data_IF_185028738294
#
_entry.id   IF_185028738294
#
_cell.length_a   1.000
_cell.length_b   1.000
_cell.length_c   1.000
_cell.angle_alpha   90.00
_cell.angle_beta   90.00
_cell.angle_gamma   90.00
#
_symmetry.space_group_name_H-M   'P 1'
#
loop_
_entity.id
_entity.type
_entity.pdbx_description
1 polymer ?
#
# COMPACT_ATOMS: atom_id res chain seq x y z
N UNK A 1 13.28 -0.11 8.02
CA UNK A 1 11.95 -0.87 8.46
C UNK A 1 11.86 -2.03 7.31
N UNK A 2 11.66 -1.94 6.32
CA UNK A 2 11.72 -2.40 4.93
C UNK A 2 13.14 -2.30 4.40
N UNK A 3 14.04 -3.58 3.94
CA UNK A 3 14.98 -3.45 2.75
C UNK A 3 14.40 -4.43 1.98
N UNK A 4 14.75 -4.26 0.66
CA UNK A 4 14.69 -4.82 -0.29
C UNK A 4 16.37 -5.24 -0.79
N UNK A 5 16.71 -6.62 -1.66
CA UNK A 5 17.52 -6.52 -2.19
C UNK A 5 17.89 -7.18 -3.53
N UNK A 6 17.81 -6.78 -4.38
CA UNK A 6 18.19 -7.53 -6.12
C UNK A 6 17.15 -8.23 -6.42
N UNK A 7 15.64 -7.39 -5.66
CA UNK A 7 14.46 -8.42 -6.13
C UNK A 7 14.09 -7.98 -7.78
N UNK A 8 13.97 -9.40 -8.25
CA UNK A 8 13.95 -9.76 -9.36
C UNK A 8 12.15 -10.47 -9.59
N UNK A 9 11.00 -9.84 -9.92
CA UNK A 9 9.93 -10.30 -10.64
C UNK A 9 9.87 -10.84 -12.13
N UNK A 10 9.39 -12.13 -12.32
CA UNK A 10 9.35 -13.00 -13.79
C UNK A 10 7.78 -13.30 -13.63
N UNK A 11 7.43 -13.31 -14.67
CA UNK A 11 5.93 -13.55 -14.98
C UNK A 11 6.14 -14.98 -15.96
N UNK A 12 6.42 -15.69 -16.30
CA UNK A 12 6.91 -16.70 -17.43
C UNK A 12 8.34 -15.86 -17.85
N UNK A 13 8.19 -15.85 -19.46
CA UNK A 13 9.56 -14.79 -20.07
C UNK A 13 9.70 -13.79 -20.15
N UNK A 14 8.45 -12.97 -19.55
CA UNK A 14 8.41 -11.46 -18.67
C UNK A 14 9.18 -10.87 -17.95
N UNK A 15 10.25 -9.89 -17.42
CA UNK A 15 11.16 -9.66 -16.34
C UNK A 15 10.33 -8.42 -16.07
N UNK A 16 9.20 -8.59 -15.00
CA UNK A 16 8.58 -7.34 -15.01
C UNK A 16 9.47 -6.14 -13.73
N UNK A 17 10.40 -7.12 -12.90
CA UNK A 17 10.94 -6.08 -11.75
C UNK A 17 12.53 -7.14 -11.94
N UNK A 18 13.49 -6.10 -12.35
CA UNK A 18 15.07 -5.97 -12.71
C UNK A 18 15.91 -6.01 -11.81
N UNK A 19 15.44 -5.98 -10.55
CA UNK A 19 16.93 -6.27 -9.60
C UNK A 19 16.87 -4.79 -9.03
N UNK A 20 15.61 -4.97 -7.98
CA UNK A 20 15.14 -3.51 -7.51
C UNK A 20 15.78 -3.90 -6.02
N UNK A 21 16.59 -2.51 -5.67
CA UNK A 21 17.02 -2.63 -4.30
C UNK A 21 16.18 -1.04 -3.75
N UNK A 22 15.48 -1.33 -2.74
CA UNK A 22 15.04 -0.31 -1.83
C UNK A 22 15.35 -0.53 -0.18
N UNK A 23 15.50 0.42 0.29
CA UNK A 23 15.08 0.54 1.58
C UNK A 23 14.16 1.44 1.99
N UNK A 24 13.25 1.35 3.61
CA UNK A 24 12.07 2.12 3.78
C UNK A 24 12.44 2.44 5.11
N UNK A 25 12.33 3.42 5.64
CA UNK A 25 13.08 3.11 7.36
C UNK A 25 11.46 3.74 7.39
N UNK A 26 11.91 3.72 9.28
CA UNK A 26 10.23 3.71 10.32
C UNK A 26 9.75 4.97 10.19
N UNK A 27 8.56 5.38 10.15
CA UNK A 27 7.82 6.57 10.12
C UNK A 27 7.95 7.20 8.70
N UNK A 28 8.51 6.53 7.67
CA UNK A 28 8.56 7.26 6.47
C UNK A 28 7.57 7.08 5.37
N UNK A 29 7.29 8.45 4.80
CA UNK A 29 6.04 7.91 3.39
C UNK A 29 6.71 8.02 2.22
N UNK A 30 6.22 6.84 1.63
CA UNK A 30 7.44 6.77 0.45
C UNK A 30 6.16 6.73 -0.66
N UNK A 31 6.00 7.23 -1.58
CA UNK A 31 5.40 7.27 -2.63
C UNK A 31 5.77 6.64 -4.16
N UNK A 32 5.82 5.76 -4.80
CA UNK A 32 6.00 4.96 -5.81
C UNK A 32 5.16 5.47 -6.71
N UNK A 33 5.81 5.88 -7.53
CA UNK A 33 5.11 6.47 -9.32
C UNK A 33 6.00 6.58 -10.54
N UNK A 34 5.40 6.29 -11.55
CA UNK A 34 5.81 6.11 -13.04
C UNK A 34 4.78 5.57 -14.06
N UNK A 35 5.35 5.33 -15.14
CA UNK A 35 4.58 5.06 -15.78
C UNK A 35 3.14 3.64 -15.85
N UNK A 36 2.42 3.45 -16.63
CA UNK A 36 1.47 2.01 -16.01
C UNK A 36 2.50 1.10 -16.98
N UNK A 37 2.39 -0.02 -16.06
CA UNK A 37 2.93 -1.49 -16.45
C UNK A 37 4.71 -1.39 -16.21
N UNK A 38 5.08 -0.36 -15.60
CA UNK A 38 6.63 0.01 -14.89
C UNK A 38 7.07 -1.07 -13.62
N UNK A 39 5.86 -2.03 -13.40
CA UNK A 39 5.98 -3.09 -12.29
C UNK A 39 5.58 -2.43 -10.46
N UNK A 40 5.29 -1.17 -10.71
CA UNK A 40 4.71 -0.53 -9.63
C UNK A 40 4.32 -1.28 -8.49
N UNK A 41 2.65 -1.95 -8.96
CA UNK A 41 1.51 -2.82 -8.13
C UNK A 41 2.14 -4.49 -7.88
N UNK A 42 2.94 -4.63 -8.75
CA UNK A 42 4.07 -5.90 -8.63
C UNK A 42 4.94 -5.34 -7.53
N UNK A 43 5.88 -4.34 -7.19
CA UNK A 43 6.64 -4.33 -6.44
C UNK A 43 6.00 -4.40 -5.20
N UNK A 44 4.97 -3.60 -4.97
CA UNK A 44 4.20 -3.85 -3.50
C UNK A 44 3.49 -5.02 -3.15
N UNK A 45 3.21 -5.43 -4.13
CA UNK A 45 2.44 -6.91 -3.98
C UNK A 45 3.50 -8.06 -3.42
N UNK A 46 5.07 -7.93 -4.23
CA UNK A 46 5.73 -8.27 -3.28
C UNK A 46 6.59 -8.06 -2.10
N UNK A 47 6.53 -7.13 -1.62
CA UNK A 47 6.62 -6.56 -0.62
C UNK A 47 5.56 -7.41 0.78
N UNK A 48 4.73 -7.81 0.57
CA UNK A 48 4.30 -8.77 1.49
C UNK A 48 3.48 -10.38 1.04
N UNK A 49 4.46 -10.31 -0.28
CA UNK A 49 4.33 -11.60 -0.56
C UNK A 49 3.28 -12.23 -0.96
N UNK A 50 1.74 -11.58 -1.54
CA UNK A 50 0.92 -11.51 -2.45
C UNK A 50 1.46 -12.22 -3.68
N UNK A 51 2.49 -11.35 -3.87
CA UNK A 51 3.40 -11.83 -5.56
C UNK A 51 4.61 -12.33 -4.93
N UNK A 52 4.90 -13.38 -5.50
CA UNK A 52 6.14 -14.56 -5.17
C UNK A 52 7.21 -13.97 -5.85
N UNK A 53 8.29 -13.00 -5.48
CA UNK A 53 9.23 -12.37 -5.98
C UNK A 53 10.11 -14.06 -6.65
N UNK A 54 10.91 -13.81 -7.81
CA UNK A 54 11.62 -14.89 -8.42
C UNK A 54 13.02 -14.90 -7.72
N UNK A 55 13.62 -13.98 -7.48
CA UNK A 55 14.95 -13.70 -7.23
C UNK A 55 14.95 -12.43 -5.96
N UNK A 56 15.40 -12.51 -5.08
CA UNK A 56 16.15 -11.40 -3.97
C UNK A 56 15.88 -11.96 -2.67
N UNK A 57 15.99 -10.76 -1.95
CA UNK A 57 15.85 -10.46 -0.82
C UNK A 57 14.71 -9.24 -0.42
N UNK A 58 13.58 -10.09 0.76
CA UNK A 58 12.60 -8.93 1.55
C UNK A 58 13.04 -8.85 3.10
N UNK A 59 12.72 -7.86 3.78
CA UNK A 59 13.26 -8.07 4.64
C UNK A 59 11.89 -6.50 5.27
N UNK A 60 11.37 -7.00 6.26
CA UNK A 60 10.22 -6.42 7.10
C UNK A 60 10.18 -6.31 8.71
N UNK A 61 10.61 -5.64 9.28
CA UNK A 61 11.29 -5.62 11.06
C UNK A 61 12.26 -6.20 10.83
N UNK A 62 11.81 -7.40 11.83
CA UNK A 62 12.63 -8.83 11.76
C UNK A 62 12.80 -10.26 10.59
N UNK A 63 11.74 -10.05 9.81
CA UNK A 63 11.29 -11.13 9.30
C UNK A 63 12.09 -10.92 7.80
N UNK A 64 12.65 -11.61 7.55
CA UNK A 64 13.52 -11.72 6.07
C UNK A 64 13.56 -13.10 5.75
N UNK A 65 13.10 -12.96 4.20
CA UNK A 65 12.91 -14.10 2.91
C UNK A 65 13.75 -13.47 2.04
N UNK A 66 13.75 -14.58 1.99
CA UNK A 66 14.96 -15.21 0.35
C UNK A 66 13.86 -15.54 -0.69
N UNK A 67 13.50 -14.81 -1.84
CA UNK A 67 12.63 -15.53 -2.72
C UNK A 67 13.82 -16.47 -3.64
N UNK A 68 12.85 -17.42 -4.44
CA UNK A 68 13.36 -18.30 -5.25
C UNK A 68 13.58 -19.63 -4.97
N UNK A 69 13.57 -19.70 -3.27
CA UNK A 69 14.05 -20.72 -2.61
C UNK A 69 12.82 -22.06 -2.72
N UNK A 70 12.87 -23.00 -2.44
CA UNK A 70 12.11 -23.68 -2.02
C UNK A 70 10.77 -23.68 -0.94
N UNK A 71 9.86 -23.38 -1.31
CA UNK A 71 8.69 -23.59 -0.39
C UNK A 71 8.36 -24.16 0.99
N UNK A 72 9.53 -24.40 1.86
CA UNK A 72 9.27 -25.18 2.85
C UNK A 72 8.60 -24.97 4.17
N UNK A 73 8.15 -25.43 5.24
CA UNK A 73 7.35 -25.18 6.39
C UNK A 73 7.51 -23.86 6.94
N UNK A 74 8.94 -23.78 7.21
CA UNK A 74 9.94 -22.51 7.81
C UNK A 74 9.50 -21.45 7.22
N UNK A 75 9.75 -21.06 5.51
CA UNK A 75 9.48 -20.23 4.52
C UNK A 75 8.43 -19.95 4.59
N UNK A 76 7.15 -20.16 4.36
CA UNK A 76 5.52 -20.60 4.88
C UNK A 76 5.12 -19.88 6.27
N UNK A 77 6.02 -20.43 7.13
CA UNK A 77 5.34 -19.23 8.74
C UNK A 77 6.08 -18.25 8.41
N UNK A 78 6.97 -17.95 7.90
CA UNK A 78 8.10 -16.61 7.99
C UNK A 78 7.06 -15.22 7.34
N UNK A 79 6.92 -15.93 6.03
CA UNK A 79 5.80 -15.09 4.96
C UNK A 79 4.59 -14.70 6.00
N UNK A 80 4.33 -16.00 6.40
CA UNK A 80 2.93 -15.29 7.39
C UNK A 80 2.88 -14.63 8.19
N UNK A 81 4.17 -14.28 8.69
CA UNK A 81 4.15 -13.60 10.33
C UNK A 81 4.41 -12.26 9.69
N UNK A 82 5.19 -12.07 8.46
CA UNK A 82 5.73 -10.84 7.85
C UNK A 82 4.18 -10.53 7.12
N UNK A 83 3.22 -11.19 6.77
CA UNK A 83 1.88 -10.19 6.72
C UNK A 83 1.28 -10.11 7.59
N UNK A 84 0.94 -10.42 8.70
CA UNK A 84 0.49 -10.35 9.89
C UNK A 84 1.03 -8.29 9.89
N UNK A 85 2.23 -8.45 10.01
CA UNK A 85 2.75 -7.08 10.47
C UNK A 85 2.68 -5.97 9.08
N UNK A 86 2.16 -6.38 7.92
CA UNK A 86 1.79 -5.47 6.75
C UNK A 86 0.55 -5.51 6.20
N UNK A 87 -0.14 -4.14 6.36
CA UNK A 87 -1.16 -3.85 6.16
C UNK A 87 -1.03 -3.71 4.36
N UNK A 88 -2.04 -4.43 3.90
CA UNK A 88 -2.22 -3.95 2.41
C UNK A 88 -3.69 -3.09 2.18
N UNK A 89 -3.89 -2.47 1.41
CA UNK A 89 -5.36 -1.98 0.83
C UNK A 89 -4.82 -2.14 -0.67
N UNK A 90 -6.02 -2.36 -1.66
CA UNK A 90 -6.00 -2.66 -2.67
C UNK A 90 -6.52 -1.48 -3.73
N UNK A 91 -6.95 -1.46 -5.06
CA UNK A 91 -7.76 -0.75 -5.47
C UNK A 91 -9.20 -0.79 -5.39
N UNK A 92 -9.33 -2.18 -5.48
CA UNK A 92 -10.50 -2.53 -5.55
C UNK A 92 -11.09 -2.75 -4.30
N UNK A 93 -11.57 -2.41 -3.35
CA UNK A 93 -11.86 -2.39 -1.66
C UNK A 93 -11.59 -3.68 -1.55
N UNK A 94 -12.00 -4.88 -1.83
CA UNK A 94 -12.08 -6.61 -1.26
C UNK A 94 -12.91 -6.24 -0.19
N UNK A 95 -14.08 -5.66 0.44
CA UNK A 95 -14.78 -6.38 1.75
C UNK A 95 -15.18 -7.70 1.22
N UNK A 96 -15.68 -8.15 2.45
CA UNK A 96 -16.49 -9.33 2.37
C UNK A 96 -17.87 -8.72 2.18
N UNK A 97 -18.61 -9.21 1.07
CA UNK A 97 -19.87 -8.86 0.59
C UNK A 97 -21.37 -9.16 1.71
N UNK A 98 -20.91 -10.24 2.42
CA UNK A 98 -21.82 -10.74 3.03
C UNK A 98 -21.69 -10.10 4.98
N UNK A 99 -20.66 -9.21 5.00
CA UNK A 99 -20.31 -8.70 6.25
C UNK A 99 -20.13 -7.33 6.21
N UNK A 100 -21.02 -6.86 7.41
CA UNK A 100 -21.16 -5.50 7.39
C UNK A 100 -19.36 -4.58 7.73
N UNK A 101 -19.72 -3.11 7.46
CA UNK A 101 -18.53 -2.40 7.82
C UNK A 101 -17.49 -2.83 9.05
N UNK A 102 -18.35 -3.22 10.58
CA UNK A 102 -17.88 -3.38 11.81
C UNK A 102 -17.34 -4.84 11.63
N UNK A 103 -18.04 -5.96 10.77
CA UNK A 103 -17.71 -7.56 10.67
C UNK A 103 -16.17 -7.80 10.36
N UNK A 104 -16.54 -7.13 8.90
CA UNK A 104 -14.92 -6.78 8.17
C UNK A 104 -13.90 -6.59 9.03
N UNK A 105 -13.98 -5.14 9.86
CA UNK A 105 -12.55 -4.94 10.52
C UNK A 105 -12.75 -5.81 11.18
N UNK A 106 -13.77 -6.48 12.40
CA UNK A 106 -13.41 -7.33 13.19
C UNK A 106 -12.68 -9.03 12.75
N UNK A 107 -12.85 -9.38 11.60
CA UNK A 107 -12.45 -10.72 11.25
C UNK A 107 -10.92 -10.38 11.22
N UNK A 108 -10.12 -9.84 10.83
CA UNK A 108 -8.64 -9.78 11.01
C UNK A 108 -7.96 -10.04 12.58
N UNK A 109 -8.49 -9.17 13.61
CA UNK A 109 -8.53 -9.82 15.07
C UNK A 109 -8.62 -10.78 15.11
N UNK A 110 -9.81 -11.53 15.05
CA UNK A 110 -10.64 -12.76 15.68
C UNK A 110 -9.75 -14.04 14.76
N UNK A 111 -9.35 -13.73 13.66
CA UNK A 111 -8.94 -14.64 12.77
C UNK A 111 -7.52 -15.07 12.88
N UNK A 112 -6.99 -13.85 13.27
CA UNK A 112 -5.75 -13.65 12.92
C UNK A 112 -4.86 -13.45 14.66
N UNK A 113 -4.90 -13.02 15.60
CA UNK A 113 -4.83 -12.79 16.42
C UNK A 113 -5.85 -13.52 17.39
N UNK A 114 -6.40 -14.43 17.58
CA UNK A 114 -7.25 -14.92 18.19
C UNK A 114 -8.15 -13.81 19.23
N UNK A 115 -8.91 -12.78 19.33
CA UNK A 115 -9.01 -11.54 19.99
C UNK A 115 -10.86 -12.05 20.19
N UNK A 116 -10.99 -11.59 21.29
CA UNK A 116 -12.16 -12.38 21.49
C UNK A 116 -13.27 -11.01 20.81
N UNK A 117 -14.75 -11.84 20.38
CA UNK A 117 -15.44 -11.12 19.43
C UNK A 117 -15.22 -9.40 20.17
N UNK A 118 -15.50 -9.24 21.28
CA UNK A 118 -15.83 -8.08 22.04
C UNK A 118 -14.65 -7.07 21.97
N UNK A 119 -13.37 -8.10 21.80
CA UNK A 119 -11.91 -7.04 21.81
C UNK A 119 -12.12 -6.57 20.63
N UNK A 120 -12.62 -7.66 19.85
CA UNK A 120 -12.89 -7.40 18.34
C UNK A 120 -13.40 -6.00 18.10
N UNK A 121 -14.60 -6.17 18.51
CA UNK A 121 -15.68 -5.19 18.24
C UNK A 121 -15.24 -3.74 18.68
N UNK A 122 -14.74 -3.79 19.79
CA UNK A 122 -14.02 -2.66 20.45
C UNK A 122 -13.06 -1.68 19.54
N UNK A 123 -12.01 -2.63 18.76
CA UNK A 123 -11.27 -2.13 18.07
C UNK A 123 -11.80 -1.63 16.57
N UNK A 124 -12.66 -1.94 16.05
CA UNK A 124 -13.62 -2.03 14.82
C UNK A 124 -14.64 -0.76 15.02
N UNK A 125 -14.84 -0.30 16.27
CA UNK A 125 -15.97 0.95 16.59
C UNK A 125 -14.98 2.32 16.54
N UNK A 126 -13.62 1.48 17.30
CA UNK A 126 -11.99 3.21 17.34
C UNK A 126 -12.20 3.12 15.55
N UNK A 127 -12.10 2.42 14.83
CA UNK A 127 -11.21 2.22 14.08
C UNK A 127 -12.15 3.08 12.51
N UNK A 128 -13.35 2.71 13.05
CA UNK A 128 -14.84 3.16 12.20
C UNK A 128 -14.37 4.58 12.42
N UNK A 129 -14.76 4.80 13.41
CA UNK A 129 -14.31 6.47 14.19
C UNK A 129 -13.31 7.00 13.23
N UNK A 130 -12.08 6.85 13.47
CA UNK A 130 -10.88 7.20 12.39
C UNK A 130 -10.95 7.31 11.48
N UNK A 131 -11.72 6.11 10.72
CA UNK A 131 -11.98 6.65 9.24
C UNK A 131 -13.76 7.61 8.72
N UNK A 132 -14.01 8.06 10.12
CA UNK A 132 -15.20 8.71 9.94
C UNK A 132 -16.53 8.36 9.21
N UNK A 133 -15.96 7.12 9.72
CA UNK A 133 -17.80 6.04 9.38
C UNK A 133 -18.17 5.57 10.48
N UNK A 134 -18.18 5.92 11.72
CA UNK A 134 -18.87 5.56 12.88
C UNK A 134 -20.42 5.35 12.93
N UNK A 135 -21.01 6.05 11.90
CA UNK A 135 -22.29 6.02 12.01
C UNK A 135 -22.63 4.86 10.89
N UNK A 136 -21.71 3.93 10.53
CA UNK A 136 -22.04 3.30 9.41
C UNK A 136 -21.49 1.97 9.70
N UNK A 137 -21.46 1.74 10.93
CA UNK A 137 -21.06 0.40 11.35
C UNK A 137 -21.55 -0.81 10.90
N UNK A 138 -22.72 -0.81 10.75
CA UNK A 138 -24.09 -1.75 10.60
C UNK A 138 -24.44 -1.84 9.21
N UNK A 139 -23.82 -1.00 8.36
CA UNK A 139 -23.72 -0.94 6.68
C UNK A 139 -23.11 -2.25 6.34
N UNK A 140 -23.59 -2.97 5.02
CA UNK A 140 -23.16 -4.00 4.23
C UNK A 140 -22.39 -3.11 3.23
N UNK A 141 -21.40 -3.77 1.90
CA UNK A 141 -20.57 -3.13 1.22
C UNK A 141 -21.83 -2.41 -0.11
N UNK A 142 -22.61 -3.06 0.01
CA UNK A 142 -23.47 -2.74 -1.01
C UNK A 142 -24.49 -1.51 -0.58
N UNK A 143 -24.61 -1.14 0.30
CA UNK A 143 -25.31 0.60 1.13
C UNK A 143 -23.95 1.45 1.53
N UNK A 144 -23.00 1.18 1.14
CA UNK A 144 -21.94 1.93 1.11
C UNK A 144 -21.30 3.01 -0.45
N UNK A 145 -20.99 4.48 -0.57
CA UNK A 145 -19.92 4.58 -1.36
C UNK A 145 -19.20 4.01 -1.60
N UNK A 146 -18.18 4.21 -2.96
CA UNK A 146 -16.99 3.63 -3.29
C UNK A 146 -15.84 3.88 -1.92
N UNK A 147 -15.91 5.52 -2.05
CA UNK A 147 -15.31 6.08 -1.17
C UNK A 147 -15.16 5.69 0.55
N UNK A 148 -16.27 5.57 0.98
CA UNK A 148 -17.01 4.52 2.47
C UNK A 148 -16.31 3.32 2.39
N UNK A 149 -16.42 2.57 1.28
CA UNK A 149 -16.04 1.41 1.12
C UNK A 149 -14.23 1.37 1.12
N UNK A 150 -13.64 2.30 0.79
CA UNK A 150 -12.10 2.01 0.56
C UNK A 150 -11.71 2.46 2.26
N UNK A 151 -12.58 2.91 2.48
CA UNK A 151 -12.09 3.94 4.22
C UNK A 151 -12.74 2.59 5.37
N UNK A 152 -13.37 1.84 4.98
CA UNK A 152 -13.56 0.19 5.74
C UNK A 152 -12.37 -0.57 5.28
N UNK A 153 -12.15 -0.75 4.19
CA UNK A 153 -10.82 -1.78 3.96
C UNK A 153 -9.72 -0.80 4.37
N UNK A 154 -9.40 0.37 4.29
CA UNK A 154 -8.29 0.59 5.02
C UNK A 154 -7.96 0.67 6.88
N UNK A 155 -9.41 1.16 7.35
CA UNK A 155 -9.69 0.76 8.77
C UNK A 155 -9.69 -1.52 9.19
N UNK A 156 -9.91 -2.35 8.12
CA UNK A 156 -9.49 -3.32 8.07
C UNK A 156 -8.21 -3.87 8.21
N UNK A 157 -7.47 -2.83 7.76
CA UNK A 157 -5.80 -2.99 7.33
C UNK A 157 -5.26 -2.71 8.33
N UNK A 158 -5.46 -1.52 9.20
CA UNK A 158 -5.42 -1.01 10.30
C UNK A 158 -5.81 -2.33 11.76
N UNK A 159 -6.57 -2.81 11.61
CA UNK A 159 -6.65 -3.71 13.00
C UNK A 159 -6.24 -4.99 12.83
N UNK A 160 -5.18 -4.91 12.07
CA UNK A 160 -3.99 -6.13 12.37
C UNK A 160 -2.61 -5.33 12.95
N UNK A 161 -3.03 -4.17 13.48
CA UNK A 161 -1.70 -3.68 13.79
C UNK A 161 -0.67 -3.74 12.91
N UNK A 162 -0.17 -3.26 11.81
CA UNK A 162 0.93 -3.63 11.44
C UNK A 162 1.86 -2.23 11.40
N UNK A 163 3.35 -3.12 11.17
CA UNK A 163 4.46 -2.27 11.07
C UNK A 163 4.36 -1.29 9.89
N UNK A 164 3.51 -1.81 8.75
CA UNK A 164 3.44 -0.47 7.15
C UNK A 164 2.33 -1.30 6.82
N UNK A 165 1.60 0.25 6.29
CA UNK A 165 0.62 0.12 5.21
C UNK A 165 1.21 0.45 3.76
N UNK A 166 0.84 -0.39 2.97
CA UNK A 166 0.98 -0.60 1.97
C UNK A 166 -0.63 -0.32 0.89
N UNK A 167 -0.42 0.86 -0.01
CA UNK A 167 -1.27 1.18 -0.66
C UNK A 167 -1.39 0.87 -2.42
N UNK A 168 -1.98 0.41 -3.10
CA UNK A 168 -2.23 0.02 -4.38
C UNK A 168 -3.21 0.42 -5.01
N UNK A 169 -2.88 2.07 -5.52
CA UNK A 169 -4.02 3.04 -6.24
C UNK A 169 -4.90 3.10 -5.78
N UNK A 170 -4.85 3.67 -3.92
CA UNK A 170 -6.22 3.04 -3.59
C UNK A 170 -7.67 3.96 -3.86
N UNK A 171 -6.98 5.27 -5.18
CA UNK A 171 -8.19 6.20 -5.47
C UNK A 171 -8.67 5.98 -7.02
N UNK A 172 -8.08 5.16 -7.48
CA UNK A 172 -8.23 4.63 -9.23
C UNK A 172 -9.63 4.28 -8.92
N UNK A 173 -10.52 3.20 -8.24
CA UNK A 173 -11.71 2.91 -8.64
C UNK A 173 -12.82 3.98 -8.42
N UNK A 174 -12.41 5.59 -7.64
CA UNK A 174 -13.51 5.91 -6.83
C UNK A 174 -13.92 7.21 -8.20
N UNK A 175 -15.03 7.61 -7.96
CA UNK A 175 -15.42 9.35 -8.40
C UNK A 175 -14.49 10.37 -7.78
N UNK A 176 -14.37 11.37 -8.53
CA UNK A 176 -13.18 12.11 -8.20
C UNK A 176 -13.85 13.28 -7.04
N UNK A 177 -15.31 13.11 -7.11
CA UNK A 177 -15.58 13.89 -5.40
C UNK A 177 -15.65 12.53 -4.60
N UNK A 178 -15.33 11.61 -4.18
CA UNK A 178 -14.78 10.99 -3.28
C UNK A 178 -13.57 10.62 -3.32
N UNK A 179 -12.63 11.12 -3.99
CA UNK A 179 -10.92 10.93 -3.94
C UNK A 179 -10.54 11.36 -2.34
N UNK A 180 -11.18 12.80 -2.53
CA UNK A 180 -10.33 13.34 -1.41
C UNK A 180 -10.48 12.97 -0.13
N UNK A 181 -11.61 12.55 0.61
CA UNK A 181 -12.10 11.64 1.92
C UNK A 181 -11.10 10.63 2.33
N UNK A 182 -10.39 9.71 1.32
CA UNK A 182 -9.80 8.41 1.37
C UNK A 182 -8.23 8.91 1.56
N UNK A 183 -8.11 9.82 0.52
CA UNK A 183 -6.82 11.14 0.82
C UNK A 183 -6.49 11.09 1.90
N UNK A 184 -7.65 12.28 2.36
CA UNK A 184 -7.14 13.00 4.02
C UNK A 184 -7.14 11.85 5.30
N UNK A 185 -7.72 10.45 5.32
CA UNK A 185 -7.40 9.34 6.12
C UNK A 185 -6.16 8.70 6.09
N UNK A 186 -5.49 8.90 4.49
CA UNK A 186 -4.05 8.21 3.96
C UNK A 186 -3.10 9.58 4.89
N UNK A 187 -3.71 10.97 4.59
CA UNK A 187 -2.41 11.63 5.54
C UNK A 187 -2.83 11.63 7.18
N UNK A 188 -3.70 11.53 7.74
CA UNK A 188 -4.05 11.66 8.59
C UNK A 188 -3.05 10.14 9.19
N UNK A 189 -2.79 8.65 8.77
CA UNK A 189 -1.89 8.06 8.84
C UNK A 189 -0.19 8.42 9.17
N UNK A 190 -0.19 9.06 7.96
CA UNK A 190 0.99 9.86 8.07
C UNK A 190 1.69 10.72 8.99
N UNK A 191 0.79 11.37 9.41
CA UNK A 191 1.12 12.46 10.28
C UNK A 191 1.30 11.75 11.79
N UNK A 192 0.57 10.90 12.40
CA UNK A 192 0.57 10.05 13.12
C UNK A 192 2.10 8.84 12.83
N UNK A 193 2.62 9.37 12.04
CA UNK A 193 3.95 8.03 12.22
C UNK A 193 4.00 7.35 11.40
N UNK A 194 2.92 7.04 10.81
CA UNK A 194 2.68 5.20 10.31
C UNK A 194 3.39 5.46 8.92
N UNK A 195 4.27 3.90 8.47
CA UNK A 195 5.01 3.99 7.61
C UNK A 195 4.42 3.57 6.38
N UNK A 196 4.29 4.19 5.33
CA UNK A 196 3.40 4.18 4.07
C UNK A 196 4.19 3.78 3.08
N UNK A 197 3.53 3.02 2.29
CA UNK A 197 4.10 2.68 1.07
C UNK A 197 3.15 2.92 0.13
N UNK A 198 2.76 3.75 -1.17
CA UNK A 198 1.88 4.52 -1.56
C UNK A 198 2.16 4.23 -3.19
N UNK A 199 1.12 3.65 -3.98
CA UNK A 199 1.48 3.73 -5.35
C UNK A 199 0.44 4.52 -5.63
N UNK A 200 0.35 5.60 -6.64
CA UNK A 200 -0.73 6.31 -6.65
C UNK A 200 -0.36 7.48 -8.02
N UNK A 201 -1.94 7.84 -8.66
CA UNK A 201 -1.53 8.72 -9.47
C UNK A 201 -2.09 10.11 -9.25
N UNK A 202 -2.35 10.34 -8.00
CA UNK A 202 -2.71 11.65 -7.61
C UNK A 202 -1.50 12.48 -6.91
N UNK A 203 -1.16 13.19 -7.87
CA UNK A 203 0.27 13.75 -8.17
C UNK A 203 0.49 15.17 -6.77
N UNK A 204 -1.05 16.14 -6.70
CA UNK A 204 -0.62 16.71 -5.46
C UNK A 204 -0.37 16.31 -4.45
N UNK A 205 -1.21 14.90 -3.78
CA UNK A 205 -1.31 14.49 -2.71
C UNK A 205 0.21 13.60 -2.30
N UNK A 206 1.34 13.23 -3.45
CA UNK A 206 2.10 12.56 -4.01
C UNK A 206 2.84 13.97 -3.29
N UNK A 207 3.01 15.14 -3.39
CA UNK A 207 3.98 16.36 -3.47
C UNK A 207 3.86 16.81 -1.89
N UNK A 208 2.46 16.65 -1.13
CA UNK A 208 2.09 16.86 0.14
C UNK A 208 2.68 15.79 1.09
N UNK A 209 2.93 14.49 1.03
CA UNK A 209 2.30 13.71 2.08
C UNK A 209 3.91 12.97 1.82
N UNK A 210 4.38 12.70 0.78
CA UNK A 210 5.72 12.21 1.00
C UNK A 210 7.57 12.72 1.21
N UNK A 211 8.22 11.70 2.00
CA UNK A 211 9.33 11.75 2.38
C UNK A 211 10.08 11.68 1.51
N UNK A 212 9.40 10.84 0.58
CA UNK A 212 10.44 10.55 -0.35
C UNK A 212 9.82 9.72 -1.13
N UNK A 213 10.00 10.00 -2.63
CA UNK A 213 9.43 9.54 -4.12
C UNK A 213 10.45 8.61 -4.96
N UNK A 214 9.85 7.38 -4.79
CA UNK A 214 10.19 6.65 -6.39
C UNK A 214 9.86 6.27 -7.57
N UNK A 215 10.80 6.83 -8.83
CA UNK A 215 10.13 6.90 -9.74
C UNK A 215 10.95 5.72 -10.27
N UNK A 216 9.82 4.86 -11.15
CA UNK A 216 9.71 3.68 -11.57
C UNK A 216 9.44 3.79 -12.98
N UNK A 217 10.13 2.86 -13.81
CA UNK A 217 10.54 2.75 -15.45
C UNK A 217 10.67 1.06 -15.92
N UNK A 218 10.06 0.29 -16.75
CA UNK A 218 10.57 -0.55 -17.56
C UNK A 218 10.97 -1.67 -16.24
N UNK A 219 10.53 -1.58 -14.92
CA UNK A 219 10.93 -2.79 -13.78
C UNK A 219 12.42 -2.10 -12.92
N UNK A 220 12.70 -1.10 -13.37
CA UNK A 220 13.85 -0.37 -12.40
C UNK A 220 13.25 0.88 -11.81
N UNK A 221 14.11 1.22 -10.74
CA UNK A 221 14.20 2.57 -10.55
C UNK A 221 15.12 3.39 -10.74
N UNK A 222 14.32 4.37 -11.46
CA UNK A 222 15.53 5.42 -12.62
C UNK A 222 15.29 6.71 -11.45
N UNK A 223 14.95 6.82 -10.83
CA UNK A 223 14.80 8.01 -10.18
C UNK A 223 14.57 8.12 -8.20
N UNK A 224 15.28 8.65 -7.14
CA UNK A 224 14.64 8.52 -5.88
C UNK A 224 15.14 9.96 -5.69
N UNK A 225 14.00 10.33 -4.26
CA UNK A 225 14.62 11.42 -3.54
C UNK A 225 13.40 11.92 -2.71
N UNK A 226 13.88 13.25 -2.38
CA UNK A 226 12.54 14.17 -1.63
C UNK A 226 11.71 14.20 -2.26
N UNK A 227 10.39 14.13 -2.38
CA UNK A 227 9.30 15.39 -2.82
C UNK A 227 9.81 16.61 -3.40
N UNK A 228 10.23 17.55 -2.97
CA UNK A 228 11.07 18.70 -3.95
C UNK A 228 12.01 18.00 -5.07
N UNK A 229 12.99 17.24 -4.12
CA UNK A 229 13.74 17.08 -5.72
C UNK A 229 13.32 16.47 -6.61
N UNK A 230 12.17 15.29 -6.49
CA UNK A 230 11.51 14.88 -7.99
C UNK A 230 10.84 15.62 -8.27
N UNK A 231 9.89 16.27 -7.62
CA UNK A 231 8.88 17.28 -8.28
C UNK A 231 9.04 18.79 -8.91
N UNK A 232 10.27 18.93 -8.15
CA UNK A 232 10.60 20.59 -9.02
C UNK A 232 12.18 20.57 -9.43
N UNK A 233 12.99 19.52 -9.03
CA UNK A 233 14.46 19.54 -9.66
C UNK A 233 14.72 17.79 -10.19
N UNK A 234 13.77 17.48 -10.95
CA UNK A 234 14.30 15.77 -11.33
C UNK A 234 15.34 15.97 -11.78
N UNK A 235 16.21 14.71 -11.71
CA UNK A 235 17.74 14.99 -12.66
C UNK A 235 17.81 13.89 -13.90
N UNK A 236 16.53 12.74 -14.10
CA UNK A 236 16.72 11.74 -14.75
C UNK A 236 15.91 12.69 -16.14
N UNK A 237 16.31 12.13 -17.15
CA UNK A 237 15.58 13.05 -18.57
C UNK A 237 14.23 12.42 -18.31
N UNK A 238 14.33 10.91 -17.96
CA UNK A 238 12.93 10.23 -17.93
C UNK A 238 11.60 10.51 -16.93
N UNK A 239 12.56 11.00 -15.58
CA UNK A 239 11.16 11.91 -15.07
C UNK A 239 11.26 12.95 -15.54
N UNK A 240 11.39 13.80 -15.99
CA UNK A 240 11.31 15.02 -16.63
C UNK A 240 10.10 14.91 -17.79
N UNK A 241 10.59 14.04 -18.24
CA UNK A 241 9.40 13.82 -19.48
C UNK A 241 7.93 12.99 -18.98
N UNK A 242 8.30 12.50 -18.27
CA UNK A 242 6.78 11.30 -17.27
C UNK A 242 5.91 12.90 -16.51
N UNK A 243 6.68 13.83 -15.14
CA UNK A 243 5.99 14.88 -14.99
C UNK A 243 5.41 15.68 -16.01
N UNK A 244 6.08 16.08 -17.19
CA UNK A 244 5.62 17.25 -17.79
C UNK A 244 4.35 16.31 -18.49
N UNK A 245 4.16 15.15 -18.96
CA UNK A 245 3.02 14.75 -19.44
C UNK A 245 1.82 15.02 -18.17
N UNK A 246 1.96 14.54 -17.31
CA UNK A 246 1.25 14.49 -15.93
C UNK A 246 0.76 16.24 -15.65
N UNK A 247 1.33 16.68 -15.87
CA UNK A 247 0.95 18.47 -16.08
C UNK A 247 0.52 18.18 -16.63
N UNK A 248 0.19 18.27 -18.00
CA UNK A 248 -0.19 18.60 -19.00
C UNK A 248 -1.57 18.27 -19.06
N UNK A 249 -2.02 17.05 -18.70
CA UNK A 249 -2.99 16.31 -18.37
C UNK A 249 -3.91 17.26 -17.28
N UNK A 250 -3.53 17.25 -16.22
CA UNK A 250 -3.95 17.77 -15.28
C UNK A 250 -4.22 19.73 -15.40
N UNK A 251 -3.89 19.74 -16.54
CA UNK A 251 -3.78 21.69 -16.62
C UNK A 251 -5.00 21.79 -17.71
N UNK A 252 -5.63 20.65 -18.47
CA UNK A 252 -6.76 20.88 -19.20
C UNK A 252 -7.71 19.88 -18.63
#
# INVERSE_FOLDING_TARGET
MIKVTGLVKKFGANEVLKGIDLTIDKSEVVVIMGPSGSGKSTLLRCLNFLEEPTEGLIQVGEYKVNAGGKIDRHRKKVIRELRKKTGFVFQSFNLFPHKTAIENIMEGPIAIHGKSPEEAKAIAIELLAKVGLADRADHYPAQLSGGQQQRVAIARSLALDPLVMLFDEPTSALDPELVREVLLVIKSLAEEGMTLVIVTHEMNFAKEVADRVVFMDEGLIIEQGTSKQIFENPKEDRTKQFLSKVEAIVAN
#
